data_IF_127811454824
#
_entry.id   IF_127811454824
#
_cell.length_a   1.000
_cell.length_b   1.000
_cell.length_c   1.000
_cell.angle_alpha   90.00
_cell.angle_beta   90.00
_cell.angle_gamma   90.00
#
_symmetry.space_group_name_H-M   'P 1'
#
loop_
_entity.id
_entity.type
_entity.pdbx_description
1 polymer ?
#
# COMPACT_ATOMS: atom_id res chain seq x y z
N UNK A 1 -47.41 54.22 -26.59
CA UNK A 1 -47.55 52.85 -25.95
C UNK A 1 -47.22 51.91 -27.21
N UNK A 2 -46.03 51.43 -27.75
CA UNK A 2 -45.38 50.16 -28.67
C UNK A 2 -43.97 49.92 -29.20
N UNK A 3 -43.32 49.50 -27.61
CA UNK A 3 -41.85 49.14 -27.82
C UNK A 3 -41.53 48.25 -28.80
N UNK A 4 -40.91 48.48 -29.95
CA UNK A 4 -40.52 47.80 -30.86
C UNK A 4 -38.96 47.34 -30.70
N UNK A 5 -38.80 46.12 -30.34
CA UNK A 5 -37.27 45.18 -29.81
C UNK A 5 -35.98 46.00 -30.33
N UNK A 6 -35.02 46.19 -29.61
CA UNK A 6 -34.07 45.96 -30.07
C UNK A 6 -33.05 44.89 -29.98
N UNK A 7 -32.64 44.46 -31.45
CA UNK A 7 -31.81 43.38 -31.39
C UNK A 7 -30.87 43.58 -31.23
N UNK A 8 -30.50 43.37 -29.57
CA UNK A 8 -28.97 43.01 -29.22
C UNK A 8 -28.38 41.13 -29.67
N UNK A 9 -27.76 41.17 -30.85
CA UNK A 9 -26.94 39.94 -30.99
C UNK A 9 -25.63 40.33 -30.31
N UNK A 10 -24.81 39.43 -30.08
CA UNK A 10 -23.90 38.95 -29.68
C UNK A 10 -23.11 39.97 -27.88
N UNK A 11 -22.51 38.19 -27.43
CA UNK A 11 -21.43 37.75 -27.34
C UNK A 11 -21.53 37.78 -26.06
N UNK A 12 -21.59 36.14 -25.89
CA UNK A 12 -21.50 35.14 -25.14
C UNK A 12 -19.84 35.02 -24.94
N UNK A 13 -19.21 35.87 -24.20
CA UNK A 13 -17.59 35.97 -23.39
C UNK A 13 -17.39 34.24 -23.18
N UNK A 14 -17.13 33.86 -24.22
CA UNK A 14 -16.48 32.32 -23.57
C UNK A 14 -15.02 32.39 -22.72
N UNK A 15 -15.50 32.57 -21.35
CA UNK A 15 -15.06 32.40 -19.67
C UNK A 15 -14.62 30.75 -20.16
N UNK A 16 -14.07 30.16 -20.64
CA UNK A 16 -13.18 28.88 -20.34
C UNK A 16 -12.64 29.11 -19.25
N UNK A 17 -13.47 28.08 -18.09
CA UNK A 17 -12.76 27.80 -16.89
C UNK A 17 -11.56 26.37 -17.33
N UNK A 18 -10.74 27.04 -16.89
CA UNK A 18 -9.14 26.37 -17.39
C UNK A 18 -9.35 24.86 -16.61
N UNK A 19 -9.53 24.05 -16.96
CA UNK A 19 -9.10 22.41 -17.43
C UNK A 19 -7.89 21.93 -16.34
N UNK A 20 -6.98 23.08 -16.16
CA UNK A 20 -5.71 22.96 -15.86
C UNK A 20 -6.07 22.83 -14.23
N UNK A 21 -6.60 23.54 -13.30
CA UNK A 21 -6.76 23.64 -12.01
C UNK A 21 -7.46 21.93 -11.53
N UNK A 22 -8.19 21.21 -13.07
CA UNK A 22 -9.19 19.91 -12.05
C UNK A 22 -7.94 19.02 -12.50
N UNK A 23 -7.23 19.19 -13.60
CA UNK A 23 -6.21 17.80 -13.93
C UNK A 23 -4.98 18.15 -12.59
N UNK A 24 -4.90 18.76 -11.85
CA UNK A 24 -3.62 18.85 -10.77
C UNK A 24 -4.99 18.30 -9.66
N UNK A 25 -5.49 18.46 -9.02
CA UNK A 25 -6.62 18.42 -7.76
C UNK A 25 -6.69 17.03 -8.25
N UNK A 26 -7.00 16.20 -9.10
CA UNK A 26 -7.62 14.64 -9.11
C UNK A 26 -6.08 14.25 -9.23
N UNK A 27 -4.63 14.62 -10.04
CA UNK A 27 -3.64 13.85 -9.92
C UNK A 27 -2.79 13.96 -8.65
N UNK A 28 -3.12 15.02 -7.69
CA UNK A 28 -2.50 14.95 -6.66
C UNK A 28 -3.58 13.90 -5.63
N UNK A 29 -4.81 13.69 -5.22
CA UNK A 29 -5.48 12.94 -4.91
C UNK A 29 -4.92 12.04 -4.92
N UNK A 30 -4.86 11.81 -6.24
CA UNK A 30 -4.08 9.98 -6.52
C UNK A 30 -3.00 9.77 -6.53
N UNK A 31 -2.21 10.87 -6.27
CA UNK A 31 -0.72 10.39 -5.93
C UNK A 31 -0.85 10.38 -4.26
N UNK A 32 -1.38 11.17 -3.21
CA UNK A 32 -1.59 11.06 -1.47
C UNK A 32 -2.24 9.14 -1.52
N UNK A 33 -3.16 9.14 -2.15
CA UNK A 33 -3.50 7.24 -2.16
C UNK A 33 -2.60 6.58 -2.35
N UNK A 34 -2.05 6.39 -3.55
CA UNK A 34 -1.08 5.91 -3.93
C UNK A 34 0.05 6.07 -3.00
N UNK A 35 0.50 6.86 -2.14
CA UNK A 35 1.15 7.21 -1.26
C UNK A 35 0.89 6.61 -0.16
N UNK A 36 -0.46 6.90 0.69
CA UNK A 36 -0.67 6.30 1.57
C UNK A 36 -0.74 4.79 1.78
N UNK A 37 -1.24 3.88 0.61
CA UNK A 37 -0.56 2.46 0.54
C UNK A 37 0.24 2.42 0.74
N UNK A 38 1.49 2.56 0.14
CA UNK A 38 2.88 2.38 -0.27
C UNK A 38 3.14 2.37 1.21
N UNK A 39 2.66 3.67 2.08
CA UNK A 39 3.39 3.43 3.43
C UNK A 39 2.98 2.46 4.32
N UNK A 40 1.61 2.09 3.79
CA UNK A 40 0.85 1.24 4.86
C UNK A 40 1.50 -0.30 4.82
N UNK A 41 1.59 -0.65 3.35
CA UNK A 41 2.76 -1.66 2.83
C UNK A 41 4.10 -1.65 3.55
N UNK A 42 4.41 -1.02 3.49
CA UNK A 42 5.98 -0.99 4.27
C UNK A 42 5.67 -1.06 6.17
N UNK A 43 4.63 0.26 6.40
CA UNK A 43 4.56 -0.53 7.74
C UNK A 43 4.57 -2.32 8.08
N UNK A 44 3.18 -2.82 7.58
CA UNK A 44 2.54 -4.33 7.56
C UNK A 44 3.43 -5.18 7.20
N UNK A 45 4.70 -4.08 6.29
CA UNK A 45 6.08 -5.37 6.05
C UNK A 45 6.81 -5.21 6.93
N UNK A 46 6.82 -4.26 7.94
CA UNK A 46 8.11 -4.29 9.28
C UNK A 46 7.67 -5.06 10.17
N UNK A 47 6.08 -5.03 10.74
CA UNK A 47 4.77 -5.51 11.37
C UNK A 47 5.09 -7.08 11.28
N UNK A 48 5.31 -7.73 10.02
CA UNK A 48 5.19 -9.06 10.45
C UNK A 48 6.50 -9.77 10.90
N UNK A 49 7.73 -8.77 10.46
CA UNK A 49 8.99 -9.25 10.47
C UNK A 49 9.16 -9.24 11.89
N UNK A 50 8.51 -7.69 12.79
CA UNK A 50 8.75 -7.69 13.99
C UNK A 50 7.82 -8.99 14.69
N UNK A 51 7.14 -9.47 14.46
CA UNK A 51 5.55 -10.35 14.90
C UNK A 51 6.46 -11.91 14.99
N UNK A 52 7.44 -12.19 13.64
CA UNK A 52 8.02 -13.23 13.52
C UNK A 52 9.41 -13.30 14.83
N UNK A 53 9.99 -12.08 14.36
CA UNK A 53 11.48 -11.99 15.19
C UNK A 53 11.13 -12.29 17.04
N UNK A 54 9.87 -11.60 16.97
CA UNK A 54 9.48 -11.73 18.87
C UNK A 54 9.52 -13.10 19.29
N UNK A 55 8.17 -14.12 18.37
CA UNK A 55 8.24 -15.75 18.57
C UNK A 55 9.41 -16.20 18.48
N UNK A 56 10.57 -16.03 17.36
CA UNK A 56 11.95 -16.50 17.31
C UNK A 56 12.52 -16.61 18.78
N UNK A 57 12.51 -15.19 19.08
CA UNK A 57 13.17 -15.14 20.46
C UNK A 57 13.07 -15.93 21.73
N UNK A 58 11.33 -16.32 21.41
CA UNK A 58 10.62 -16.83 22.67
C UNK A 58 10.96 -18.39 22.13
N UNK A 59 11.09 -18.97 21.22
CA UNK A 59 11.39 -20.24 20.81
C UNK A 59 12.55 -20.47 21.14
N UNK A 60 13.55 -19.39 20.93
CA UNK A 60 15.15 -19.53 21.17
C UNK A 60 14.93 -20.04 22.72
N UNK A 61 14.45 -18.77 23.82
CA UNK A 61 14.85 -19.24 25.24
C UNK A 61 14.25 -20.10 25.91
N UNK A 62 13.55 -21.33 25.11
CA UNK A 62 12.70 -22.31 25.74
C UNK A 62 13.20 -23.65 24.71
N UNK A 63 14.04 -23.53 23.55
CA UNK A 63 13.92 -24.70 23.26
C UNK A 63 14.81 -25.62 23.83
N UNK A 64 14.88 -26.96 23.65
CA UNK A 64 15.63 -27.71 24.50
C UNK A 64 17.22 -27.32 24.44
N UNK A 65 17.74 -28.42 25.48
CA UNK A 65 19.10 -28.22 25.47
C UNK A 65 19.67 -29.06 24.75
N UNK A 66 19.40 -30.24 24.51
CA UNK A 66 19.89 -31.36 23.90
C UNK A 66 19.15 -31.32 22.16
N UNK A 67 18.69 -30.07 21.87
CA UNK A 67 18.28 -30.39 20.09
C UNK A 67 19.35 -30.11 19.63
N UNK A 68 18.91 -30.83 18.55
CA UNK A 68 20.05 -31.04 17.35
C UNK A 68 20.38 -29.59 16.84
N UNK A 69 22.00 -29.01 16.64
CA UNK A 69 22.07 -27.78 16.44
C UNK A 69 21.49 -27.15 14.48
N UNK A 70 21.01 -28.53 14.03
CA UNK A 70 20.50 -28.17 12.71
C UNK A 70 18.98 -27.88 12.52
N UNK A 71 18.54 -28.74 13.50
CA UNK A 71 16.77 -28.59 13.72
C UNK A 71 16.76 -27.55 15.08
N UNK A 72 17.28 -26.50 15.56
CA UNK A 72 17.26 -25.89 16.15
C UNK A 72 17.60 -24.49 15.35
N UNK A 73 18.92 -24.32 14.25
CA UNK A 73 18.93 -23.42 13.03
C UNK A 73 17.52 -23.40 12.15
N UNK A 74 17.20 -24.66 11.70
CA UNK A 74 16.02 -24.52 10.86
C UNK A 74 14.60 -23.85 11.56
N UNK A 75 14.13 -24.35 12.79
CA UNK A 75 13.19 -24.37 13.50
C UNK A 75 13.02 -22.08 13.77
N UNK A 76 14.12 -21.80 14.03
CA UNK A 76 14.41 -20.39 14.52
C UNK A 76 14.20 -20.02 13.36
N UNK A 77 14.51 -20.21 12.10
CA UNK A 77 15.20 -19.62 10.47
C UNK A 77 13.83 -19.65 9.98
N UNK A 78 12.65 -20.48 9.95
CA UNK A 78 11.31 -21.14 9.89
C UNK A 78 9.95 -19.88 9.76
N UNK A 79 9.86 -19.15 9.09
CA UNK A 79 8.93 -17.89 8.94
C UNK A 79 7.38 -18.87 8.46
N UNK A 80 7.32 -20.05 9.48
CA UNK A 80 5.64 -20.60 9.16
C UNK A 80 5.38 -21.35 10.24
N UNK A 81 4.31 -21.37 10.93
CA UNK A 81 3.67 -22.36 11.81
C UNK A 81 3.40 -23.06 11.98
N UNK A 82 3.05 -23.52 10.51
CA UNK A 82 2.89 -25.12 10.08
C UNK A 82 4.49 -25.97 10.06
N UNK A 83 5.14 -25.09 9.50
CA UNK A 83 6.50 -25.98 9.81
C UNK A 83 7.00 -26.23 10.60
N UNK A 84 7.47 -25.43 11.61
CA UNK A 84 7.20 -24.89 13.17
C UNK A 84 6.80 -26.43 13.55
N UNK A 85 5.80 -26.63 13.28
CA UNK A 85 4.63 -27.56 14.18
C UNK A 85 5.50 -28.83 13.55
N UNK A 86 6.05 -29.37 12.17
CA UNK A 86 6.38 -30.41 12.24
C UNK A 86 7.53 -30.84 12.79
N UNK A 87 8.59 -30.04 13.41
CA UNK A 87 9.50 -30.98 14.02
C UNK A 87 9.12 -31.69 15.32
N UNK A 88 9.82 -32.64 15.82
CA UNK A 88 9.67 -33.47 16.85
C UNK A 88 9.94 -32.93 18.32
N UNK A 89 11.07 -32.40 17.97
CA UNK A 89 11.28 -31.26 19.36
C UNK A 89 9.84 -29.89 19.99
N UNK A 90 9.16 -29.89 18.61
CA UNK A 90 8.21 -28.52 18.84
C UNK A 90 6.43 -29.05 19.99
N UNK A 91 6.95 -30.53 19.74
CA UNK A 91 5.98 -31.38 21.23
C UNK A 91 5.95 -31.17 22.21
N UNK A 92 7.30 -30.85 22.68
CA UNK A 92 8.09 -30.69 24.24
C UNK A 92 8.47 -29.42 24.60
N UNK A 93 7.70 -28.48 23.78
CA UNK A 93 7.47 -26.88 23.95
C UNK A 93 6.30 -26.55 24.69
N UNK A 94 6.20 -25.37 25.65
CA UNK A 94 5.34 -24.75 26.59
C UNK A 94 4.39 -24.81 26.09
N UNK A 95 3.09 -25.31 26.32
CA UNK A 95 1.87 -24.59 25.68
C UNK A 95 1.84 -22.88 25.55
N UNK A 96 2.28 -22.46 26.39
CA UNK A 96 2.30 -20.66 26.10
C UNK A 96 2.75 -20.57 24.92
N UNK A 97 3.80 -20.88 24.81
CA UNK A 97 4.74 -20.15 23.66
C UNK A 97 4.04 -20.98 22.44
N UNK A 98 3.52 -22.52 22.15
CA UNK A 98 2.62 -22.73 21.19
C UNK A 98 1.60 -22.11 21.13
N UNK A 99 0.84 -21.50 22.11
CA UNK A 99 -0.25 -20.21 21.71
C UNK A 99 0.18 -18.96 21.44
N UNK A 100 1.74 -18.94 21.50
CA UNK A 100 2.25 -17.37 20.91
C UNK A 100 2.16 -17.53 19.48
N UNK A 101 2.90 -18.64 19.25
CA UNK A 101 3.21 -19.04 17.69
C UNK A 101 1.77 -18.72 16.71
N UNK A 102 0.64 -19.74 17.75
CA UNK A 102 -0.64 -19.76 17.14
C UNK A 102 -1.39 -17.86 16.57
N UNK A 103 -0.91 -17.00 17.89
CA UNK A 103 -1.35 -15.63 17.67
C UNK A 103 -0.73 -15.29 16.28
N UNK A 104 0.95 -15.63 16.42
CA UNK A 104 1.59 -15.06 15.39
C UNK A 104 1.01 -15.06 13.67
N UNK A 105 0.69 -16.54 13.79
CA UNK A 105 0.45 -17.41 12.70
C UNK A 105 -0.96 -16.57 12.22
N UNK A 106 -2.14 -16.22 13.67
CA UNK A 106 -3.12 -15.62 12.72
C UNK A 106 -2.61 -14.26 12.47
N UNK A 107 -2.19 -13.56 13.11
CA UNK A 107 -1.41 -11.98 13.03
C UNK A 107 -0.99 -11.84 11.29
N UNK A 108 -0.37 -13.25 11.09
CA UNK A 108 0.16 -13.11 9.50
C UNK A 108 -0.67 -13.37 8.60
N UNK A 109 -1.67 -14.24 8.85
CA UNK A 109 -3.00 -14.27 7.97
C UNK A 109 -3.46 -13.30 8.05
N UNK A 110 -3.81 -12.48 8.60
CA UNK A 110 -4.82 -11.23 8.56
C UNK A 110 -4.15 -9.77 7.89
N UNK A 111 -2.60 -9.97 8.16
CA UNK A 111 -2.22 -9.14 7.72
C UNK A 111 -1.45 -9.44 6.02
N UNK A 112 -1.50 -11.10 5.52
CA UNK A 112 -2.10 -11.21 4.30
C UNK A 112 -3.08 -10.82 3.38
N UNK A 113 -4.29 -10.75 4.40
CA UNK A 113 -5.62 -10.39 3.71
C UNK A 113 -4.79 -8.82 3.20
N UNK A 114 -4.42 -7.88 4.47
CA UNK A 114 -4.22 -6.52 3.82
C UNK A 114 -3.88 -5.93 3.25
N UNK A 115 -2.67 -6.49 2.94
CA UNK A 115 -1.63 -6.49 1.99
C UNK A 115 -2.62 -7.29 0.29
N UNK A 116 -2.86 -7.89 0.68
CA UNK A 116 -3.41 -8.24 -0.74
C UNK A 116 -4.56 -7.69 -1.17
N UNK A 117 -5.29 -6.62 -0.07
CA UNK A 117 -6.45 -5.68 -0.32
C UNK A 117 -5.45 -4.25 -0.45
N UNK A 118 -4.51 -3.89 -0.41
CA UNK A 118 -4.30 -2.61 -0.51
C UNK A 118 -3.18 -2.96 -2.00
N UNK A 119 -2.87 -4.63 -2.44
CA UNK A 119 -2.00 -4.31 -3.76
C UNK A 119 -3.09 -4.41 -4.71
N UNK A 120 -4.89 -4.71 -4.49
CA UNK A 120 -5.82 -4.31 -5.37
C UNK A 120 -6.02 -2.91 -5.37
N UNK A 121 -5.99 -2.61 -4.07
CA UNK A 121 -6.43 -0.67 -4.29
C UNK A 121 -5.12 0.24 -5.05
N UNK A 122 -3.66 -0.56 -5.16
CA UNK A 122 -2.63 0.58 -5.96
C UNK A 122 -3.26 -0.17 -7.33
N UNK A 123 -3.15 -1.34 -8.00
CA UNK A 123 -3.39 -1.16 -9.11
C UNK A 123 -4.93 -0.66 -9.79
N UNK A 124 -5.77 -0.02 -8.87
CA UNK A 124 -6.90 0.30 -9.24
C UNK A 124 -6.33 1.76 -9.58
N UNK A 125 -5.59 2.53 -8.57
CA UNK A 125 -5.00 4.33 -8.51
C UNK A 125 -4.30 3.77 -9.52
N UNK A 126 -3.37 3.06 -10.08
CA UNK A 126 -2.17 2.80 -10.91
C UNK A 126 -3.08 3.18 -12.81
N UNK A 127 -4.42 2.62 -13.06
CA UNK A 127 -5.38 2.91 -13.52
C UNK A 127 -5.90 4.17 -13.85
N UNK A 128 -6.44 3.86 -12.92
CA UNK A 128 -6.52 5.83 -12.76
C UNK A 128 -5.71 6.97 -13.66
N UNK A 129 -4.93 6.80 -12.45
CA UNK A 129 -3.36 7.19 -13.03
C UNK A 129 -3.21 7.40 -14.38
N UNK A 130 -3.14 6.17 -15.18
CA UNK A 130 -2.84 6.11 -16.20
C UNK A 130 -3.80 6.64 -17.56
N UNK A 131 -5.15 6.54 -17.35
CA UNK A 131 -6.08 7.33 -17.68
C UNK A 131 -6.61 8.55 -17.74
N UNK A 132 -5.64 9.28 -16.71
CA UNK A 132 -5.98 10.71 -15.89
C UNK A 132 -4.59 11.08 -17.00
N UNK A 133 -3.39 10.53 -17.19
CA UNK A 133 -2.16 10.56 -17.73
C UNK A 133 -2.37 10.92 -19.25
N UNK A 134 -3.37 10.08 -20.02
CA UNK A 134 -3.84 10.06 -21.10
C UNK A 134 -4.44 10.83 -21.42
N UNK A 135 -5.45 11.38 -20.44
CA UNK A 135 -6.63 12.67 -20.56
C UNK A 135 -5.55 13.90 -20.86
N UNK A 136 -4.51 14.49 -19.96
CA UNK A 136 -4.11 15.10 -20.12
C UNK A 136 -2.92 15.39 -21.03
N UNK A 137 -2.50 14.17 -21.87
CA UNK A 137 -1.57 14.14 -22.77
C UNK A 137 -2.70 14.94 -24.43
N UNK A 138 -3.77 14.28 -24.20
CA UNK A 138 -4.76 14.58 -25.08
C UNK A 138 -5.02 16.07 -25.13
N UNK A 139 -5.38 16.60 -24.24
CA UNK A 139 -6.09 17.93 -23.59
C UNK A 139 -5.31 19.00 -23.67
N UNK A 140 -4.24 19.34 -22.88
CA UNK A 140 -3.08 19.66 -22.37
C UNK A 140 -1.38 19.46 -22.90
N UNK A 141 -2.02 18.29 -23.84
CA UNK A 141 -0.57 17.91 -24.34
C UNK A 141 1.11 17.26 -23.89
N UNK A 142 1.97 17.35 -24.46
CA UNK A 142 2.88 16.23 -24.11
C UNK A 142 4.01 17.59 -22.97
N UNK A 143 4.38 18.39 -22.88
CA UNK A 143 4.89 19.27 -22.05
C UNK A 143 4.07 19.52 -21.10
N UNK A 144 2.86 19.90 -20.42
CA UNK A 144 1.89 19.80 -19.05
C UNK A 144 2.23 18.46 -19.30
N UNK A 145 1.92 17.59 -19.75
CA UNK A 145 2.23 15.92 -19.17
C UNK A 145 3.57 15.81 -17.91
N UNK A 146 4.13 16.02 -18.83
CA UNK A 146 5.88 16.48 -18.31
C UNK A 146 5.58 16.72 -16.58
N UNK A 147 4.94 17.99 -16.51
CA UNK A 147 4.62 18.79 -15.56
C UNK A 147 3.69 17.80 -14.29
N UNK A 148 2.93 17.39 -14.62
CA UNK A 148 2.16 16.54 -14.10
C UNK A 148 2.48 15.49 -13.44
N UNK A 149 3.21 14.79 -14.11
CA UNK A 149 4.35 12.85 -13.76
C UNK A 149 5.43 14.11 -12.62
N UNK A 150 6.13 15.50 -13.20
CA UNK A 150 7.11 15.35 -11.66
C UNK A 150 6.04 15.70 -10.83
N UNK A 151 5.19 16.13 -10.57
CA UNK A 151 4.30 16.83 -9.20
C UNK A 151 4.05 15.64 -8.85
N UNK A 152 3.50 14.08 -9.31
CA UNK A 152 2.92 12.74 -8.64
C UNK A 152 4.23 12.38 -7.95
N UNK A 153 5.57 12.40 -8.79
CA UNK A 153 6.20 11.63 -8.53
C UNK A 153 7.36 12.42 -7.28
N UNK A 154 6.84 14.02 -6.81
CA UNK A 154 7.31 14.12 -5.56
C UNK A 154 6.49 13.84 -4.54
N UNK A 155 5.30 14.29 -5.03
CA UNK A 155 3.98 13.36 -4.03
C UNK A 155 4.60 11.80 -3.14
N UNK A 156 5.20 11.06 -4.54
CA UNK A 156 5.63 9.60 -4.35
C UNK A 156 7.25 9.37 -3.24
N UNK A 157 7.83 10.61 -3.58
CA UNK A 157 9.14 10.61 -3.08
C UNK A 157 9.34 11.12 -1.23
N UNK A 158 8.15 11.75 -1.20
CA UNK A 158 8.15 11.65 0.25
C UNK A 158 8.17 10.90 1.31
N UNK A 159 8.65 11.03 2.77
CA UNK A 159 8.94 10.18 3.43
C UNK A 159 7.79 9.01 3.69
N UNK A 160 7.43 8.19 4.37
CA UNK A 160 6.55 7.43 4.94
C UNK A 160 6.88 7.92 6.51
N UNK A 161 6.09 8.81 7.05
CA UNK A 161 5.85 9.32 8.44
C UNK A 161 5.62 8.28 9.37
#
# INVERSE_FOLDING_TARGET
MKIFLSFVTVLVLLGGCSQTGTFETELMQLGYQEKTILCTLEVLHSRISNEWDGINALLEANLPPDMPKEEKFNMLNVRNANLIRMFESFQTIDPEIKQALDTVEQADVDMRKEILALKAQAQRVESQKMALFEKISRTAGTAALGTYRNLYNNILRETCN
#
